data_IF_721465609284
#
_entry.id   IF_721465609284
#
_cell.length_a   1.000
_cell.length_b   1.000
_cell.length_c   1.000
_cell.angle_alpha   90.00
_cell.angle_beta   90.00
_cell.angle_gamma   90.00
#
_symmetry.space_group_name_H-M   'P 1'
#
loop_
_entity.id
_entity.type
_entity.pdbx_description
1 polymer ?
#
# COMPACT_ATOMS: atom_id res chain seq x y z
N UNK A 1 17.32 -1.12 -19.70
CA UNK A 1 18.20 -0.52 -18.67
C UNK A 1 20.12 -1.39 -19.26
N UNK A 2 20.81 -0.53 -18.81
CA UNK A 2 22.02 -0.75 -18.71
C UNK A 2 22.32 -1.20 -16.97
N UNK A 3 21.86 -2.12 -16.87
CA UNK A 3 22.11 -2.96 -15.60
C UNK A 3 23.85 -3.11 -15.60
N UNK A 4 24.69 -2.21 -14.91
CA UNK A 4 25.91 -2.76 -14.96
C UNK A 4 26.12 -3.87 -14.39
N UNK A 5 25.96 -4.94 -15.86
CA UNK A 5 25.99 -6.30 -15.47
C UNK A 5 27.78 -7.04 -14.95
N UNK A 6 28.87 -5.78 -16.06
CA UNK A 6 30.44 -6.23 -15.70
C UNK A 6 30.57 -6.55 -14.28
N UNK A 7 30.10 -5.31 -13.16
CA UNK A 7 29.61 -5.86 -12.02
C UNK A 7 29.43 -6.72 -11.23
N UNK A 8 28.39 -7.52 -11.94
CA UNK A 8 27.61 -8.18 -11.12
C UNK A 8 27.68 -9.65 -11.76
N UNK A 9 28.06 -10.11 -12.96
CA UNK A 9 28.18 -11.43 -13.28
C UNK A 9 29.70 -11.08 -13.99
N UNK A 10 30.46 -12.24 -14.09
CA UNK A 10 31.63 -11.74 -14.88
C UNK A 10 31.35 -11.79 -16.81
N UNK A 11 32.83 -11.92 -17.24
CA UNK A 11 32.08 -10.77 -18.85
C UNK A 11 32.16 -12.06 -19.56
N UNK A 12 32.04 -13.47 -18.94
CA UNK A 12 31.97 -14.55 -20.07
C UNK A 12 30.13 -14.72 -20.12
N UNK A 13 29.49 -14.20 -19.19
CA UNK A 13 27.61 -14.37 -19.39
C UNK A 13 27.15 -13.26 -19.11
N UNK A 14 28.03 -12.04 -20.22
CA UNK A 14 27.23 -10.58 -20.26
C UNK A 14 26.24 -11.27 -21.64
N UNK A 15 26.01 -11.86 -22.18
CA UNK A 15 25.27 -12.12 -22.89
C UNK A 15 23.53 -13.18 -23.00
N UNK A 16 24.02 -13.60 -21.74
CA UNK A 16 22.69 -14.25 -21.28
C UNK A 16 21.60 -13.63 -20.73
N UNK A 17 20.29 -14.11 -21.14
CA UNK A 17 19.51 -14.05 -20.64
C UNK A 17 18.98 -13.22 -19.01
N UNK A 18 17.98 -12.97 -18.45
CA UNK A 18 18.09 -12.55 -17.12
C UNK A 18 17.71 -14.15 -16.44
N UNK A 19 16.71 -14.80 -17.25
CA UNK A 19 16.51 -15.94 -16.94
C UNK A 19 16.80 -17.04 -16.74
N UNK A 20 18.44 -16.96 -18.18
CA UNK A 20 19.50 -18.09 -18.22
C UNK A 20 20.40 -17.74 -16.71
N UNK A 21 20.70 -16.34 -16.53
CA UNK A 21 21.74 -16.29 -15.54
C UNK A 21 21.07 -16.94 -14.22
N UNK A 22 19.59 -16.57 -13.50
CA UNK A 22 19.03 -17.11 -12.83
C UNK A 22 19.26 -18.51 -12.39
N UNK A 23 19.10 -18.94 -13.62
CA UNK A 23 19.61 -20.52 -13.59
C UNK A 23 20.87 -21.39 -13.63
N UNK A 24 21.98 -20.13 -13.30
CA UNK A 24 23.54 -20.71 -13.59
C UNK A 24 24.04 -20.73 -12.00
N UNK A 25 25.18 -21.85 -12.13
CA UNK A 25 25.97 -22.14 -11.04
C UNK A 25 26.21 -20.09 -9.98
N UNK A 26 25.99 -20.53 -8.84
CA UNK A 26 25.71 -19.30 -7.31
C UNK A 26 27.67 -18.56 -7.91
N UNK A 27 28.63 -19.62 -8.07
CA UNK A 27 30.01 -18.79 -8.90
C UNK A 27 30.34 -17.87 -10.21
N UNK A 28 29.04 -18.11 -10.91
CA UNK A 28 28.51 -16.78 -11.68
C UNK A 28 28.88 -15.17 -11.47
N UNK A 29 28.42 -15.15 -10.47
CA UNK A 29 28.41 -14.14 -9.68
C UNK A 29 29.58 -13.33 -9.42
N UNK A 30 29.96 -12.28 -9.85
CA UNK A 30 31.40 -11.49 -9.86
C UNK A 30 31.71 -11.81 -7.91
N UNK A 31 32.64 -12.42 -7.90
CA UNK A 31 33.68 -12.50 -6.06
C UNK A 31 33.16 -13.97 -5.45
N UNK A 32 32.49 -14.10 -5.93
CA UNK A 32 31.82 -15.64 -5.76
C UNK A 32 32.69 -16.69 -6.14
N UNK A 33 33.95 -17.29 -5.36
CA UNK A 33 35.10 -18.44 -5.87
C UNK A 33 33.95 -20.29 -5.98
N UNK A 34 34.01 -21.05 -6.71
CA UNK A 34 33.74 -22.50 -6.67
C UNK A 34 33.92 -22.61 -5.06
N UNK A 35 35.23 -22.51 -4.48
CA UNK A 35 34.50 -22.66 -3.36
C UNK A 35 33.97 -22.28 -2.05
N UNK A 36 33.22 -20.68 -2.04
CA UNK A 36 32.24 -20.16 -2.02
C UNK A 36 30.88 -20.63 -2.54
N UNK A 37 30.78 -21.10 -3.40
CA UNK A 37 29.76 -21.76 -3.47
C UNK A 37 29.56 -23.57 -3.08
N UNK A 38 30.13 -24.11 -3.15
CA UNK A 38 30.31 -25.89 -2.38
C UNK A 38 29.95 -25.11 -0.72
N UNK A 39 30.39 -24.25 0.02
CA UNK A 39 29.88 -23.95 1.13
C UNK A 39 28.60 -23.28 0.71
N UNK A 40 28.15 -22.25 0.21
CA UNK A 40 26.58 -22.31 0.18
C UNK A 40 25.68 -23.14 0.02
N UNK A 41 26.03 -24.60 -1.33
CA UNK A 41 25.66 -25.47 -1.12
C UNK A 41 25.60 -26.30 -0.10
N UNK A 42 26.57 -26.73 0.54
CA UNK A 42 26.39 -27.47 1.89
C UNK A 42 25.76 -26.91 3.33
N UNK A 43 25.70 -25.45 3.63
CA UNK A 43 25.23 -24.44 4.51
C UNK A 43 23.58 -24.39 4.09
N UNK A 44 23.69 -24.13 3.15
CA UNK A 44 22.26 -23.50 3.15
C UNK A 44 21.68 -23.61 1.62
N UNK A 45 22.02 -25.11 1.30
CA UNK A 45 21.20 -25.53 -0.14
C UNK A 45 21.42 -25.06 -1.40
N UNK A 46 21.85 -23.66 -1.50
CA UNK A 46 21.81 -22.82 -2.57
C UNK A 46 22.93 -23.37 -3.75
N UNK A 47 22.12 -23.69 -5.18
CA UNK A 47 23.35 -23.85 -6.17
C UNK A 47 23.24 -22.94 -7.28
N UNK A 48 22.22 -22.15 -7.21
CA UNK A 48 21.93 -21.10 -8.23
C UNK A 48 22.21 -19.93 -8.06
N UNK A 49 21.81 -18.45 -9.09
CA UNK A 49 21.58 -17.32 -8.72
C UNK A 49 20.37 -17.24 -8.04
N UNK A 50 19.41 -17.92 -8.98
CA UNK A 50 17.52 -17.85 -8.01
C UNK A 50 18.03 -18.73 -6.76
N UNK A 51 18.26 -19.53 -6.94
CA UNK A 51 18.25 -19.95 -4.88
C UNK A 51 18.55 -19.20 -4.10
N UNK A 52 19.51 -18.62 -4.15
CA UNK A 52 20.67 -17.27 -3.52
C UNK A 52 19.78 -16.29 -3.26
N UNK A 53 19.24 -15.84 -4.90
CA UNK A 53 18.29 -14.62 -4.51
C UNK A 53 16.42 -14.81 -3.66
N UNK A 54 16.28 -16.32 -4.00
CA UNK A 54 15.02 -16.57 -3.42
C UNK A 54 15.45 -17.21 -1.87
N UNK A 55 16.68 -17.64 -1.29
CA UNK A 55 16.79 -18.19 0.32
C UNK A 55 15.96 -17.67 1.48
N UNK A 56 15.68 -18.08 2.27
CA UNK A 56 14.63 -17.69 3.29
C UNK A 56 15.23 -16.36 4.36
N UNK A 57 16.95 -16.85 4.25
CA UNK A 57 17.68 -16.73 5.52
C UNK A 57 17.91 -14.90 4.72
N UNK A 58 18.49 -15.33 3.41
CA UNK A 58 18.84 -14.01 2.58
C UNK A 58 17.98 -12.85 2.76
N UNK A 59 16.10 -13.55 1.92
CA UNK A 59 15.56 -12.48 1.92
C UNK A 59 14.64 -11.85 3.70
N UNK A 60 14.74 -12.83 4.73
CA UNK A 60 14.77 -12.03 6.43
C UNK A 60 16.20 -11.17 6.48
N UNK A 61 16.95 -11.34 5.89
CA UNK A 61 18.28 -10.03 6.09
C UNK A 61 17.84 -8.67 5.48
N UNK A 62 17.28 -9.10 3.87
CA UNK A 62 17.35 -8.08 3.25
C UNK A 62 15.75 -7.20 3.99
N UNK A 63 14.73 -7.76 4.01
CA UNK A 63 13.70 -7.67 5.16
C UNK A 63 14.07 -6.81 6.10
N UNK A 64 15.01 -7.22 6.88
CA UNK A 64 15.63 -6.63 7.97
C UNK A 64 15.73 -5.10 7.74
N UNK A 65 17.44 -5.44 6.56
CA UNK A 65 17.54 -3.73 6.15
C UNK A 65 16.77 -3.24 5.82
N UNK A 66 15.38 -3.66 5.08
CA UNK A 66 14.72 -2.68 4.62
C UNK A 66 14.00 -2.06 5.45
N UNK A 67 13.47 -2.73 6.42
CA UNK A 67 12.51 -2.31 7.67
C UNK A 67 13.36 -1.19 8.33
N UNK A 68 14.66 -1.84 8.58
CA UNK A 68 15.74 -0.46 9.19
C UNK A 68 15.54 1.18 8.10
N UNK A 69 15.45 0.79 6.53
CA UNK A 69 15.38 2.00 5.94
C UNK A 69 14.11 2.66 6.12
N UNK A 70 12.43 1.85 5.95
CA UNK A 70 11.15 1.79 6.06
C UNK A 70 11.28 2.63 7.42
N UNK A 71 11.96 3.12 8.48
CA UNK A 71 11.48 4.12 9.26
C UNK A 71 12.02 5.19 9.19
N UNK A 72 12.67 5.91 7.74
CA UNK A 72 12.47 7.46 7.49
C UNK A 72 11.80 7.49 6.15
N UNK A 73 11.34 6.44 5.32
CA UNK A 73 10.57 6.86 3.96
C UNK A 73 10.20 5.16 3.41
N UNK A 74 8.90 5.55 2.76
CA UNK A 74 8.90 4.32 2.12
C UNK A 74 9.90 3.87 0.97
N UNK A 75 10.38 2.84 1.02
CA UNK A 75 10.89 2.65 -0.13
C UNK A 75 10.52 1.59 -1.55
N UNK A 76 8.97 1.69 -1.65
CA UNK A 76 8.11 1.51 -2.82
C UNK A 76 7.51 -0.05 -2.29
N UNK A 77 7.20 -0.95 -3.19
CA UNK A 77 6.42 -2.30 -2.76
C UNK A 77 7.70 -3.43 -2.72
N UNK A 78 7.90 -3.95 -2.22
CA UNK A 78 9.07 -5.30 -2.61
C UNK A 78 8.29 -6.06 -3.85
N UNK A 79 9.19 -6.70 -4.17
CA UNK A 79 9.29 -7.86 -5.08
C UNK A 79 7.58 -8.49 -5.49
N UNK A 80 7.59 -9.24 -3.85
CA UNK A 80 5.78 -9.56 -4.51
C UNK A 80 5.03 -9.10 -4.20
N UNK A 81 4.84 -7.56 -3.81
CA UNK A 81 3.83 -6.87 -3.54
C UNK A 81 4.19 -6.29 -4.94
N UNK A 82 5.18 -5.88 -5.37
CA UNK A 82 5.13 -5.67 -6.96
C UNK A 82 4.56 -6.15 -7.93
N UNK A 83 5.02 -7.86 -7.93
CA UNK A 83 4.10 -8.67 -8.56
C UNK A 83 2.83 -8.52 -8.44
N UNK A 84 2.18 -8.40 -7.54
CA UNK A 84 1.27 -8.49 -7.21
C UNK A 84 0.37 -6.73 -7.56
N UNK A 85 0.95 -5.92 -7.69
CA UNK A 85 0.27 -4.78 -7.93
C UNK A 85 0.29 -4.77 -9.38
N UNK A 86 1.27 -5.27 -10.26
CA UNK A 86 1.23 -5.51 -11.40
C UNK A 86 0.19 -6.21 -12.34
N UNK A 87 -0.46 -6.89 -11.47
CA UNK A 87 -1.63 -8.03 -11.85
C UNK A 87 -2.85 -6.87 -12.47
N UNK A 88 -2.76 -5.87 -12.08
CA UNK A 88 -3.47 -4.86 -12.52
C UNK A 88 -3.39 -3.73 -13.45
N UNK A 89 -3.29 -4.10 -14.88
CA UNK A 89 -2.83 -3.31 -16.28
C UNK A 89 -3.24 -1.93 -16.15
N UNK A 90 -2.54 -1.21 -16.13
CA UNK A 90 -2.69 0.13 -16.68
C UNK A 90 -3.44 0.14 -18.22
N UNK A 91 -3.64 -0.94 -18.61
CA UNK A 91 -4.18 -0.47 -19.84
C UNK A 91 -5.74 -0.50 -20.05
N UNK A 92 -6.07 -1.09 -18.83
CA UNK A 92 -7.74 -1.28 -18.53
C UNK A 92 -8.50 0.03 -18.09
N UNK A 93 -7.71 0.89 -17.31
CA UNK A 93 -7.85 2.76 -16.98
C UNK A 93 -7.52 3.24 -18.38
N UNK A 94 -6.49 3.41 -19.26
CA UNK A 94 -6.29 3.80 -20.40
C UNK A 94 -7.30 3.89 -21.43
N UNK A 95 -7.52 2.76 -21.84
CA UNK A 95 -8.38 1.85 -23.02
C UNK A 95 -9.68 2.19 -22.50
N UNK A 96 -9.86 2.45 -21.06
CA UNK A 96 -11.01 2.08 -20.84
C UNK A 96 -12.35 2.90 -21.56
N UNK A 97 -13.49 2.31 -22.21
CA UNK A 97 -14.23 2.75 -22.92
C UNK A 97 -15.38 3.96 -22.77
N UNK A 98 -15.37 4.10 -21.29
CA UNK A 98 -16.21 5.29 -20.85
C UNK A 98 -15.51 6.52 -20.46
N UNK A 99 -14.18 6.41 -20.51
CA UNK A 99 -13.51 7.89 -20.32
C UNK A 99 -13.44 8.55 -19.02
N UNK A 100 -13.49 7.95 -18.00
CA UNK A 100 -14.01 8.11 -16.62
C UNK A 100 -12.26 7.76 -15.96
N UNK A 101 -11.68 7.78 -16.08
CA UNK A 101 -10.33 7.95 -15.52
C UNK A 101 -9.05 8.65 -15.94
N UNK A 102 -8.43 9.46 -15.32
CA UNK A 102 -7.88 10.45 -15.43
C UNK A 102 -6.40 9.72 -15.53
N UNK A 103 -5.90 9.00 -16.80
CA UNK A 103 -4.67 8.39 -16.80
C UNK A 103 -3.63 9.08 -16.69
N UNK A 104 -3.41 10.00 -16.59
CA UNK A 104 -2.34 11.62 -17.53
C UNK A 104 -1.15 11.24 -16.43
N UNK A 105 -1.57 11.02 -15.19
CA UNK A 105 -0.60 10.75 -14.21
C UNK A 105 0.13 9.26 -13.22
N UNK A 106 -0.78 8.08 -14.39
CA UNK A 106 -0.98 6.96 -14.14
C UNK A 106 -1.57 6.58 -12.51
N UNK A 107 -1.81 5.57 -12.31
CA UNK A 107 -2.27 4.87 -11.06
C UNK A 107 -1.12 5.07 -10.07
N UNK A 108 -2.42 5.32 -8.66
CA UNK A 108 -1.75 5.36 -7.21
C UNK A 108 -2.97 4.43 -6.64
N UNK A 109 -1.98 3.33 -5.85
CA UNK A 109 -2.91 2.07 -5.44
C UNK A 109 -2.68 1.87 -4.15
N UNK A 110 -1.94 2.61 -3.21
CA UNK A 110 -1.43 1.96 -1.78
C UNK A 110 -0.68 3.69 -1.01
N UNK A 111 -0.84 3.00 0.32
CA UNK A 111 0.02 3.86 1.13
C UNK A 111 -0.01 3.15 2.37
N UNK A 112 1.26 3.03 3.13
CA UNK A 112 1.47 2.08 4.55
C UNK A 112 2.03 1.16 4.20
N UNK A 113 2.01 -0.14 5.31
CA UNK A 113 2.82 -0.83 5.52
C UNK A 113 2.45 -1.89 4.72
N UNK A 114 3.69 -2.53 3.64
CA UNK A 114 3.70 -3.91 3.25
C UNK A 114 5.02 -4.81 3.66
N UNK A 115 5.14 -4.72 4.83
CA UNK A 115 6.26 -5.50 6.16
C UNK A 115 5.21 -6.80 6.21
N UNK A 116 4.08 -6.87 6.57
CA UNK A 116 2.81 -7.45 6.79
C UNK A 116 2.89 -7.58 8.56
N UNK A 117 3.17 -6.04 8.68
CA UNK A 117 2.91 -5.51 9.85
C UNK A 117 1.43 -4.97 10.35
N UNK A 118 0.96 -4.29 9.37
CA UNK A 118 -0.49 -3.80 9.21
C UNK A 118 -1.37 -4.26 10.14
N UNK A 119 -2.23 -3.72 11.10
CA UNK A 119 -3.31 -4.05 11.79
C UNK A 119 -4.65 -3.55 11.34
N UNK A 120 -4.49 -2.33 10.64
CA UNK A 120 -5.65 -1.61 10.13
C UNK A 120 -5.82 -1.59 8.42
N UNK A 121 -6.59 -2.40 7.49
CA UNK A 121 -6.77 -1.98 6.15
C UNK A 121 -7.75 -0.97 5.91
N UNK A 122 -7.16 0.43 4.90
CA UNK A 122 -8.17 1.06 4.86
C UNK A 122 -8.42 1.12 3.69
N UNK A 123 -9.70 0.61 3.01
CA UNK A 123 -9.88 1.62 1.41
C UNK A 123 -10.99 2.69 1.63
N UNK A 124 -9.91 3.50 0.47
CA UNK A 124 -10.55 4.76 -0.31
C UNK A 124 -11.22 4.07 -1.36
N UNK A 125 -11.45 5.38 -1.97
CA UNK A 125 -12.21 5.87 -3.06
C UNK A 125 -11.24 5.74 -4.63
N UNK A 126 -10.38 6.82 -4.56
CA UNK A 126 -9.80 7.20 -5.67
C UNK A 126 -8.91 7.88 -5.11
N UNK A 127 -7.44 8.00 -6.01
CA UNK A 127 -6.62 9.26 -5.70
C UNK A 127 -7.13 10.81 -6.53
N UNK A 128 -6.46 11.46 -6.29
CA UNK A 128 -6.29 12.91 -6.36
C UNK A 128 -5.13 13.34 -6.83
N UNK A 129 -4.82 14.73 -7.35
CA UNK A 129 -3.83 15.90 -7.59
C UNK A 129 -2.27 15.18 -6.52
N UNK A 130 -2.52 15.63 -5.19
CA UNK A 130 -1.93 15.41 -3.91
C UNK A 130 -1.17 13.49 -3.96
N UNK A 131 -2.10 12.83 -4.65
CA UNK A 131 -1.36 11.80 -4.67
C UNK A 131 -0.86 11.01 -5.62
N UNK A 132 -1.30 11.74 -7.28
CA UNK A 132 -0.43 11.41 -8.37
C UNK A 132 1.42 12.27 -7.99
N UNK A 133 1.10 12.95 -7.02
CA UNK A 133 2.48 13.77 -7.30
C UNK A 133 3.60 12.84 -5.79
N UNK A 134 2.62 12.77 -5.14
CA UNK A 134 3.22 12.04 -3.97
C UNK A 134 3.46 10.28 -4.08
N UNK A 135 2.84 10.11 -5.35
CA UNK A 135 3.10 8.46 -5.68
C UNK A 135 1.98 7.46 -4.37
N UNK A 136 1.60 8.06 -4.10
CA UNK A 136 0.69 7.13 -2.16
C UNK A 136 -0.65 7.78 -1.98
N UNK A 137 -1.22 6.74 -1.98
CA UNK A 137 -2.69 7.18 -1.53
C UNK A 137 -2.90 7.63 -0.60
N UNK A 138 -4.02 8.73 -0.34
CA UNK A 138 -4.37 9.89 1.14
C UNK A 138 -3.05 10.20 1.31
N UNK A 139 -2.61 11.28 0.66
CA UNK A 139 -1.81 12.30 1.30
C UNK A 139 -1.54 13.85 1.13
N UNK A 140 -3.41 14.08 0.82
CA UNK A 140 -3.85 14.93 0.94
C UNK A 140 -4.81 15.75 1.73
N UNK A 141 -5.53 16.71 1.74
CA UNK A 141 -6.19 16.92 2.98
C UNK A 141 -7.35 15.87 4.02
N UNK A 142 -7.77 14.66 2.79
CA UNK A 142 -8.33 13.63 3.42
C UNK A 142 -7.60 12.94 3.95
N UNK A 143 -5.93 12.55 3.57
CA UNK A 143 -5.04 11.67 4.02
C UNK A 143 -5.07 12.31 5.23
N UNK A 144 -4.41 13.46 5.62
CA UNK A 144 -4.54 13.64 6.92
C UNK A 144 -5.22 14.13 8.08
N UNK A 145 -6.59 14.18 7.73
CA UNK A 145 -7.90 13.77 7.78
C UNK A 145 -8.03 12.30 8.98
N UNK A 146 -7.80 11.94 7.89
CA UNK A 146 -7.68 10.14 8.32
C UNK A 146 -6.31 9.41 9.16
N UNK A 147 -5.25 10.40 8.81
CA UNK A 147 -4.15 10.08 10.09
C UNK A 147 -4.26 10.63 11.00
N UNK A 148 -4.75 11.53 11.39
CA UNK A 148 -5.28 11.99 12.44
C UNK A 148 -6.53 11.24 13.56
N UNK A 149 -7.31 10.44 12.22
CA UNK A 149 -8.10 9.46 12.97
C UNK A 149 -7.62 8.11 13.40
N UNK A 150 -6.58 7.68 12.51
CA UNK A 150 -5.95 6.67 13.24
C UNK A 150 -5.06 6.85 14.50
N UNK A 151 -4.60 8.12 14.32
CA UNK A 151 -4.44 8.29 15.57
C UNK A 151 -4.41 8.21 17.19
N UNK A 152 -5.96 8.97 16.63
CA UNK A 152 -6.91 8.68 17.41
C UNK A 152 -7.15 7.36 18.30
N UNK A 153 -7.34 6.61 17.74
CA UNK A 153 -7.59 5.38 17.88
C UNK A 153 -6.51 4.76 17.96
N UNK A 154 -5.22 4.72 18.85
CA UNK A 154 -3.64 4.74 18.90
C UNK A 154 -2.68 3.74 17.91
N UNK A 155 -2.99 4.13 16.20
CA UNK A 155 -2.59 3.20 15.46
C UNK A 155 -1.87 4.88 14.59
N UNK A 156 -0.43 4.66 14.28
CA UNK A 156 0.27 5.31 13.86
C UNK A 156 1.17 5.03 12.87
N UNK A 157 1.42 3.72 12.53
CA UNK A 157 2.04 3.05 11.55
C UNK A 157 1.40 1.91 11.20
N UNK A 158 1.03 0.92 12.07
CA UNK A 158 0.48 0.04 11.87
C UNK A 158 -1.39 -0.10 10.90
N UNK A 159 -1.07 0.34 9.26
CA UNK A 159 -2.31 0.35 8.85
C UNK A 159 -1.23 0.56 7.17
N UNK A 160 -2.14 -0.46 6.51
CA UNK A 160 -2.24 -0.44 5.05
C UNK A 160 -3.48 0.29 4.24
N UNK A 161 -3.50 1.27 3.69
CA UNK A 161 -4.44 1.97 2.50
C UNK A 161 -4.29 1.74 0.95
N UNK A 162 -5.09 1.19 0.75
CA UNK A 162 -5.65 0.76 -0.52
C UNK A 162 -6.87 1.67 -1.03
N UNK A 163 -6.86 2.12 -2.56
CA UNK A 163 -8.45 2.74 -3.18
C UNK A 163 -8.93 1.67 -3.92
N UNK A 164 -10.18 1.74 -4.19
CA UNK A 164 -11.24 1.33 -4.90
C UNK A 164 -10.61 1.11 -6.24
N UNK A 165 -10.09 2.45 -6.71
CA UNK A 165 -9.48 2.60 -8.06
C UNK A 165 -7.69 2.95 -8.36
N UNK A 166 -7.33 2.21 -9.24
CA UNK A 166 -6.14 2.99 -8.78
C UNK A 166 -6.03 4.44 -9.73
N UNK A 167 -7.21 4.57 -10.63
CA UNK A 167 -7.05 5.94 -11.18
C UNK A 167 -7.78 7.13 -10.56
N UNK A 168 -7.47 8.10 -10.67
CA UNK A 168 -9.11 9.19 -9.92
C UNK A 168 -9.38 9.28 -11.41
N UNK A 169 -11.18 9.69 -10.56
CA UNK A 169 -12.08 9.48 -11.60
C UNK A 169 -12.81 10.51 -12.66
N UNK A 170 -13.18 10.78 -13.31
CA UNK A 170 -13.13 11.76 -13.82
C UNK A 170 -15.47 11.98 -13.15
N UNK A 171 -15.80 13.29 -12.50
CA UNK A 171 -16.78 13.20 -12.09
C UNK A 171 -17.07 12.71 -10.65
N UNK A 172 -18.17 12.21 -10.40
CA UNK A 172 -18.59 11.69 -8.89
C UNK A 172 -18.77 10.20 -9.31
N UNK A 173 -19.09 9.28 -8.24
CA UNK A 173 -19.45 7.97 -8.10
C UNK A 173 -20.69 7.66 -7.86
N UNK A 174 -21.37 7.93 -9.38
CA UNK A 174 -22.34 7.46 -10.13
C UNK A 174 -22.69 5.96 -10.15
N UNK A 175 -23.87 5.45 -11.11
CA UNK A 175 -24.62 4.34 -11.36
C UNK A 175 -23.31 3.92 -12.43
N UNK A 176 -22.88 4.48 -13.26
CA UNK A 176 -21.82 4.38 -14.08
C UNK A 176 -20.66 3.71 -13.38
N UNK A 177 -19.89 4.23 -12.49
CA UNK A 177 -18.96 3.82 -11.47
C UNK A 177 -19.32 2.97 -11.10
N UNK A 178 -20.69 2.61 -9.81
CA UNK A 178 -21.01 1.63 -9.70
C UNK A 178 -20.83 0.22 -9.94
N UNK A 179 -21.34 0.10 -11.40
CA UNK A 179 -21.13 -0.90 -12.63
C UNK A 179 -19.56 -1.24 -12.64
N UNK A 180 -18.46 -0.18 -12.80
CA UNK A 180 -17.59 -0.30 -13.40
C UNK A 180 -16.64 -1.03 -12.29
N UNK A 181 -16.75 -0.41 -10.65
CA UNK A 181 -16.10 -0.70 -9.89
C UNK A 181 -16.20 -1.89 -9.55
N UNK A 182 -17.39 -2.76 -9.89
CA UNK A 182 -17.48 -4.54 -10.18
C UNK A 182 -17.35 -5.14 -11.55
N UNK A 183 -16.85 -4.81 -12.29
CA UNK A 183 -15.99 -5.20 -13.71
C UNK A 183 -15.16 -6.27 -13.02
N UNK A 184 -15.22 -7.85 -13.72
CA UNK A 184 -14.44 -8.42 -13.49
C UNK A 184 -12.72 -8.43 -12.91
N UNK A 185 -12.32 -7.58 -14.08
CA UNK A 185 -10.93 -6.89 -13.75
C UNK A 185 -10.52 -6.59 -12.76
N UNK A 186 -11.31 -5.28 -12.60
CA UNK A 186 -10.83 -4.18 -11.08
C UNK A 186 -11.47 -5.31 -9.87
N UNK A 187 -13.17 -6.18 -9.72
CA UNK A 187 -13.45 -6.91 -8.97
C UNK A 187 -12.73 -7.59 -8.36
N UNK A 188 -11.56 -8.65 -9.46
CA UNK A 188 -10.85 -9.53 -8.94
C UNK A 188 -9.68 -9.37 -8.39
N UNK A 189 -9.14 -8.68 -8.89
CA UNK A 189 -7.92 -7.93 -8.09
C UNK A 189 -8.20 -7.33 -7.29
N UNK A 190 -9.27 -6.72 -6.70
CA UNK A 190 -8.68 -5.99 -5.30
C UNK A 190 -9.64 -6.92 -4.77
N UNK A 191 -10.40 -7.96 -4.59
CA UNK A 191 -10.62 -8.60 -3.80
C UNK A 191 -9.55 -9.62 -3.84
N UNK A 192 -8.89 -10.40 -4.44
CA UNK A 192 -7.66 -11.16 -4.33
C UNK A 192 -6.43 -10.46 -3.39
N UNK A 193 -6.38 -9.04 -3.85
CA UNK A 193 -5.37 -7.76 -2.94
C UNK A 193 -5.83 -8.19 -1.84
N UNK A 194 -7.09 -8.04 -1.25
CA UNK A 194 -7.82 -7.70 -0.26
C UNK A 194 -7.38 -8.89 0.27
N UNK A 195 -7.76 -10.24 0.36
CA UNK A 195 -7.48 -12.02 0.73
C UNK A 195 -5.96 -11.65 1.01
N UNK A 196 -5.44 -11.38 -0.19
CA UNK A 196 -3.90 -11.24 -0.15
C UNK A 196 -3.04 -10.59 1.14
N UNK A 197 -3.76 -9.10 1.77
CA UNK A 197 -3.55 -8.65 2.85
C UNK A 197 -3.53 -8.66 4.40
N UNK A 198 -4.94 -9.22 4.23
CA UNK A 198 -5.53 -10.43 5.27
C UNK A 198 -4.86 -11.70 5.50
N UNK A 199 -4.43 -12.20 4.62
CA UNK A 199 -3.65 -13.95 4.71
C UNK A 199 -2.19 -13.09 5.29
N UNK A 200 -2.05 -12.11 4.70
CA UNK A 200 -0.36 -11.73 5.04
C UNK A 200 -0.14 -10.83 6.52
N UNK A 201 -1.35 -10.13 6.89
CA UNK A 201 -0.93 -9.24 8.05
C UNK A 201 -1.93 -9.68 9.00
N UNK A 202 -2.04 -9.29 10.67
CA UNK A 202 -2.69 -9.35 11.01
C UNK A 202 -3.87 -8.24 11.13
N UNK A 203 -4.43 -7.97 10.17
CA UNK A 203 -5.38 -7.26 10.05
C UNK A 203 -6.85 -7.36 11.28
N UNK A 204 -6.97 -7.00 12.18
CA UNK A 204 -8.35 -6.33 12.99
C UNK A 204 -9.51 -5.38 12.40
N UNK A 205 -9.62 -4.84 12.06
CA UNK A 205 -10.48 -4.19 11.37
C UNK A 205 -10.28 -3.77 9.88
N UNK A 206 -11.16 -3.62 8.99
CA UNK A 206 -10.63 -2.75 7.85
C UNK A 206 -12.12 -1.43 7.77
N UNK A 207 -10.85 -0.61 7.31
CA UNK A 207 -11.77 0.75 7.34
C UNK A 207 -12.35 1.48 6.06
N UNK A 208 -13.94 1.62 5.69
CA UNK A 208 -13.73 2.20 4.08
C UNK A 208 -14.28 4.02 4.27
N UNK A 209 -13.68 4.47 3.35
CA UNK A 209 -14.00 5.84 3.30
C UNK A 209 -14.74 6.40 2.10
N UNK A 210 -16.18 6.35 1.98
CA UNK A 210 -17.05 7.40 1.15
C UNK A 210 -17.67 5.72 0.39
N UNK A 211 -18.20 6.30 -0.82
CA UNK A 211 -19.27 5.50 -1.05
C UNK A 211 -18.80 4.37 -2.28
N UNK A 212 -17.98 5.03 -2.90
CA UNK A 212 -16.62 3.60 -3.81
C UNK A 212 -16.58 3.05 -2.89
N UNK A 213 -15.39 2.69 -1.45
CA UNK A 213 -15.46 2.27 -0.93
C UNK A 213 -16.02 0.97 -0.13
N UNK A 214 -17.09 1.79 0.59
CA UNK A 214 -18.04 1.07 1.04
C UNK A 214 -19.03 -0.04 -0.32
N UNK A 215 -19.15 0.34 -1.37
CA UNK A 215 -19.95 -0.46 -2.45
C UNK A 215 -18.84 -1.90 -3.21
N UNK A 216 -17.62 -1.23 -3.20
CA UNK A 216 -16.65 -2.26 -3.10
C UNK A 216 -16.56 -3.35 -1.88
N UNK A 217 -16.84 -2.99 -0.77
CA UNK A 217 -16.72 -4.42 0.44
C UNK A 217 -18.26 -4.55 0.72
N UNK A 218 -19.60 -4.11 0.28
CA UNK A 218 -21.02 -4.57 -0.13
C UNK A 218 -20.80 -5.65 -0.77
N UNK A 219 -19.84 -5.72 -1.94
CA UNK A 219 -19.59 -6.62 -2.85
C UNK A 219 -18.93 -7.46 -2.77
N UNK A 220 -18.13 -7.58 -2.06
CA UNK A 220 -16.43 -8.56 -1.89
C UNK A 220 -16.94 -9.45 -0.78
N UNK A 221 -16.75 -10.96 -1.37
CA UNK A 221 -17.58 -12.09 -0.98
C UNK A 221 -17.01 -12.86 0.48
N UNK A 222 -16.06 -12.28 0.47
CA UNK A 222 -15.54 -12.31 2.02
C UNK A 222 -15.64 -11.47 3.41
N UNK A 223 -16.39 -10.53 2.95
CA UNK A 223 -16.65 -9.14 3.86
C UNK A 223 -17.54 -9.67 4.83
N UNK A 224 -17.97 -10.83 5.35
CA UNK A 224 -18.78 -11.67 6.91
C UNK A 224 -17.41 -12.19 7.27
N UNK A 225 -16.49 -12.01 7.21
CA UNK A 225 -14.93 -12.85 7.55
C UNK A 225 -14.24 -12.09 8.14
N UNK A 226 -14.30 -10.24 8.26
CA UNK A 226 -13.94 -9.58 8.68
C UNK A 226 -14.82 -8.49 9.42
N UNK A 227 -13.96 -7.60 10.29
CA UNK A 227 -14.74 -6.65 11.29
C UNK A 227 -14.68 -5.44 9.71
N UNK A 228 -15.66 -4.44 9.27
CA UNK A 228 -15.65 -3.85 8.62
C UNK A 228 -16.49 -2.62 8.66
N UNK A 229 -15.54 -1.18 9.25
CA UNK A 229 -16.80 0.18 9.37
C UNK A 229 -16.51 0.59 7.96
N UNK A 230 -18.04 1.01 7.81
CA UNK A 230 -17.95 1.98 6.91
C UNK A 230 -18.28 3.66 7.43
N UNK A 231 -16.85 4.54 7.40
CA UNK A 231 -17.20 5.80 7.56
C UNK A 231 -17.79 6.83 5.87
N UNK A 232 -18.11 7.75 6.45
CA UNK A 232 -18.22 9.41 5.40
C UNK A 232 -16.71 9.74 5.10
N UNK A 233 -16.66 10.09 4.01
CA UNK A 233 -15.59 10.00 3.63
C UNK A 233 -14.39 11.32 3.71
N UNK A 234 -13.40 11.70 4.29
CA UNK A 234 -12.85 12.40 5.09
C UNK A 234 -13.08 14.69 4.81
N UNK A 235 -12.86 14.36 3.51
CA UNK A 235 -13.98 15.38 2.93
C UNK A 235 -15.53 16.17 2.54
N UNK A 236 -16.23 15.02 3.02
CA UNK A 236 -17.51 15.58 3.22
C UNK A 236 -18.16 16.66 4.40
N UNK A 237 -19.27 17.07 4.28
CA UNK A 237 -19.55 18.00 4.88
C UNK A 237 -19.45 17.22 6.18
N UNK A 238 -18.72 18.47 7.65
CA UNK A 238 -18.87 18.10 9.02
C UNK A 238 -20.21 17.62 9.30
N UNK A 239 -21.18 17.87 9.05
CA UNK A 239 -23.08 17.71 9.34
C UNK A 239 -23.03 15.71 8.91
N UNK A 240 -22.35 15.40 8.12
CA UNK A 240 -22.10 13.67 8.10
C UNK A 240 -21.30 13.40 8.58
N UNK A 241 -19.72 13.74 8.58
CA UNK A 241 -18.27 13.22 8.47
C UNK A 241 -18.42 12.98 9.87
N UNK A 242 -18.45 13.98 11.12
CA UNK A 242 -18.48 14.22 12.57
C UNK A 242 -19.67 13.25 12.90
N UNK A 243 -20.99 12.81 12.66
CA UNK A 243 -21.57 12.07 13.16
C UNK A 243 -21.34 10.36 12.95
N UNK A 244 -21.14 9.94 11.32
CA UNK A 244 -20.56 9.02 11.00
C UNK A 244 -19.42 8.53 12.09
N UNK A 245 -18.12 9.13 12.10
CA UNK A 245 -17.34 8.98 12.94
C UNK A 245 -17.73 8.82 14.08
N UNK A 246 -17.99 9.86 14.84
CA UNK A 246 -17.92 9.80 16.28
C UNK A 246 -19.10 8.42 17.15
N UNK A 247 -20.18 8.13 15.90
CA UNK A 247 -21.02 6.65 16.41
C UNK A 247 -19.86 5.66 16.31
N UNK A 248 -18.73 5.66 15.90
CA UNK A 248 -18.05 4.52 15.47
C UNK A 248 -16.88 4.10 16.00
N UNK A 249 -16.27 5.34 16.40
CA UNK A 249 -14.87 5.73 17.15
C UNK A 249 -14.79 5.06 18.28
N UNK A 250 -15.29 4.97 19.14
CA UNK A 250 -14.98 3.78 20.41
C UNK A 250 -15.01 2.14 19.92
N UNK A 251 -16.31 1.65 19.61
CA UNK A 251 -16.38 0.24 18.62
C UNK A 251 -14.81 0.30 17.89
N UNK A 252 -14.51 1.13 17.24
CA UNK A 252 -13.18 1.02 16.65
C UNK A 252 -11.87 0.56 17.35
N UNK A 253 -12.08 1.27 18.10
CA UNK A 253 -11.02 1.49 19.42
C UNK A 253 -10.79 0.33 20.35
N UNK A 254 -11.98 -0.53 20.50
CA UNK A 254 -12.15 -1.63 20.77
C UNK A 254 -11.48 -2.98 20.39
N UNK A 255 -11.57 -2.94 19.17
CA UNK A 255 -11.18 -4.21 17.97
C UNK A 255 -9.49 -3.97 17.94
N UNK A 256 -8.54 -3.15 18.15
CA UNK A 256 -7.71 -2.65 17.62
C UNK A 256 -6.58 -2.44 19.18
N UNK A 257 -5.75 -3.18 18.43
CA UNK A 257 -4.29 -3.37 19.37
C UNK A 257 -3.48 -1.91 18.95
N UNK A 258 -3.58 -0.95 19.77
CA UNK A 258 -2.67 0.31 19.57
C UNK A 258 -1.59 0.36 19.43
N UNK A 259 -0.63 0.87 18.46
CA UNK A 259 0.44 1.20 18.09
C UNK A 259 1.52 1.60 19.51
N UNK A 260 0.28 2.85 19.79
CA UNK A 260 0.90 3.39 21.19
C UNK A 260 -0.39 4.10 22.16
N UNK A 261 -0.57 3.39 23.45
CA UNK A 261 -1.89 3.12 24.15
C UNK A 261 -1.73 4.61 24.23
N UNK A 262 -0.58 5.13 24.96
CA UNK A 262 -0.89 6.87 25.20
C UNK A 262 -1.77 8.26 24.18
N UNK A 263 -1.26 7.60 23.32
CA UNK A 263 -2.09 8.58 22.13
C UNK A 263 -3.51 8.91 21.91
N UNK A 264 -4.13 7.34 22.34
CA UNK A 264 -5.75 7.65 22.38
C UNK A 264 -6.45 8.38 22.59
N UNK A 265 -7.33 9.12 21.90
CA UNK A 265 -8.30 10.33 22.11
C UNK A 265 -9.53 9.61 21.92
N UNK A 266 -10.60 9.53 22.47
CA UNK A 266 -12.39 9.17 22.19
C UNK A 266 -12.83 10.30 22.02
N UNK A 267 -12.20 11.54 22.61
CA UNK A 267 -13.56 12.86 22.13
C UNK A 267 -13.81 13.32 20.89
N UNK A 268 -15.16 13.22 21.24
CA UNK A 268 -16.10 13.28 19.74
C UNK A 268 -15.15 14.57 19.00
N UNK A 269 -15.20 14.64 17.34
CA UNK A 269 -15.16 15.45 16.70
C UNK A 269 -16.44 16.67 16.70
N UNK A 270 -16.26 17.93 16.81
CA UNK A 270 -16.76 19.11 16.69
C UNK A 270 -16.54 20.36 15.95
N UNK A 271 -17.45 21.11 15.73
CA UNK A 271 -17.11 22.62 15.03
C UNK A 271 -17.10 22.48 13.92
N UNK A 272 -16.13 23.21 13.08
CA UNK A 272 -15.42 23.25 11.86
C UNK A 272 -14.08 22.41 11.88
N UNK A 273 -13.46 21.97 10.70
CA UNK A 273 -12.36 21.06 10.24
C UNK A 273 -11.92 22.52 10.50
N UNK A 274 -10.63 21.78 11.17
CA UNK A 274 -9.27 23.08 12.02
C UNK A 274 -7.90 22.05 11.63
N UNK A 275 -7.06 22.78 11.22
CA UNK A 275 -5.69 22.36 10.87
C UNK A 275 -5.05 21.65 11.87
N UNK A 276 -5.12 22.05 13.29
CA UNK A 276 -4.78 21.39 14.44
C UNK A 276 -5.04 20.04 15.09
N UNK A 277 -6.73 20.59 15.42
CA UNK A 277 -7.44 19.75 15.98
C UNK A 277 -7.66 18.83 15.13
N UNK A 278 -8.08 18.56 13.81
CA UNK A 278 -8.78 17.51 12.93
C UNK A 278 -7.43 16.93 11.85
N UNK A 279 -6.54 17.67 12.06
CA UNK A 279 -5.51 17.20 10.52
C UNK A 279 -4.36 17.15 11.33
N UNK A 280 -3.36 16.01 10.80
CA UNK A 280 -1.84 15.72 11.41
C UNK A 280 -0.72 15.12 9.94
N UNK A 281 -0.07 15.43 9.79
CA UNK A 281 0.88 15.41 8.88
C UNK A 281 0.94 13.78 8.26
N UNK A 282 1.28 13.35 7.22
CA UNK A 282 1.90 12.35 6.63
C UNK A 282 2.77 12.14 7.11
N UNK A 283 2.88 10.91 7.38
CA UNK A 283 4.23 10.30 8.41
C UNK A 283 5.25 10.69 7.58
N UNK A 284 6.77 10.52 7.83
CA UNK A 284 7.73 10.55 6.73
C UNK A 284 7.94 9.25 5.98
N UNK A 285 7.58 7.87 6.78
CA UNK A 285 7.89 6.81 6.71
C UNK A 285 6.93 6.21 5.32
N UNK A 286 5.30 6.74 4.90
CA UNK A 286 4.58 6.61 4.39
C UNK A 286 4.87 7.40 2.90
N UNK A 287 6.18 7.81 2.98
CA UNK A 287 6.10 8.59 1.34
C UNK A 287 7.67 8.45 0.85
N UNK A 288 8.20 8.32 -0.61
CA UNK A 288 8.88 8.01 -1.06
C UNK A 288 10.15 8.72 -0.53
N UNK A 289 11.29 8.46 -0.91
CA UNK A 289 12.92 8.86 -0.94
C UNK A 289 12.63 10.45 -1.30
N UNK A 290 13.00 11.43 -0.76
CA UNK A 290 13.28 13.25 -1.56
C UNK A 290 11.87 14.17 -1.83
N UNK A 291 10.52 13.10 -1.22
CA UNK A 291 9.56 13.82 -1.48
C UNK A 291 9.34 15.12 -0.74
N UNK A 292 9.23 16.25 -0.79
CA UNK A 292 9.66 17.22 -0.46
C UNK A 292 8.42 17.79 1.01
N UNK A 293 9.27 18.09 2.21
CA UNK A 293 8.58 18.37 3.53
C UNK A 293 6.88 18.93 3.15
N UNK A 294 6.91 19.89 2.32
CA UNK A 294 5.61 20.78 1.66
C UNK A 294 4.62 19.41 0.95
N UNK A 295 5.01 18.83 0.82
CA UNK A 295 3.76 17.52 0.52
C UNK A 295 3.24 17.24 1.90
N UNK A 296 4.13 16.81 2.78
CA UNK A 296 3.18 16.43 4.03
C UNK A 296 2.32 17.27 4.85
N UNK A 297 2.35 18.48 4.48
CA UNK A 297 2.08 19.81 5.31
C UNK A 297 0.61 20.41 4.86
N UNK A 298 -0.12 20.17 3.58
CA UNK A 298 -0.92 20.57 2.50
C UNK A 298 -0.11 21.20 1.34
N UNK A 299 -0.71 21.05 0.16
CA UNK A 299 -1.20 22.29 -0.53
C UNK A 299 -2.11 22.94 -0.19
N UNK A 300 -2.12 23.95 0.28
CA UNK A 300 -3.34 25.01 0.26
C UNK A 300 -4.12 24.94 1.29
#
# INVERSE_FOLDING_TARGET
MPFAWDKLIDKAYLNNSLEELGKMPIDTLKGVSKKDADLLQQAFGIKTINDFGSNPYFLAAQAIYRAEMEKEYDAGPPPFWLQKFSELSDDYFVQHPSARFRSAFGGVLYRGRLDNTARVLVVGQDPSTDEAIARRAFVGSAGQRLQKFLNKVGITRSYIIINTFAYSILGQFDSEMRRISLEPTLKNFRENLIDTLIKKNPIQVILTFGAGAKHAMDNWENTQNSKVFNLVHPTAPEATTHPSWNNQLSEIAEFLEADDPNIINMEPYTGKWDKTLHMTNIPRFDLPYDIPFLARNTWY
#
